data_IF_973254611890
#
_entry.id   IF_973254611890
#
_cell.length_a   1.000
_cell.length_b   1.000
_cell.length_c   1.000
_cell.angle_alpha   90.00
_cell.angle_beta   90.00
_cell.angle_gamma   90.00
#
_symmetry.space_group_name_H-M   'P 1'
#
loop_
_entity.id
_entity.type
_entity.pdbx_description
1 polymer ?
#
# COMPACT_ATOMS: atom_id res chain seq x y z
N UNK A 1 5.24 16.27 4.31
CA UNK A 1 5.89 17.38 2.71
C UNK A 1 4.48 16.36 1.90
N UNK A 2 3.89 17.01 1.09
CA UNK A 2 2.87 16.82 0.43
C UNK A 2 3.58 16.59 -0.93
N UNK A 3 3.77 15.44 -1.80
CA UNK A 3 4.22 15.46 -2.78
C UNK A 3 3.81 16.28 -4.24
N UNK A 4 3.98 17.12 -3.72
CA UNK A 4 3.22 18.02 -5.14
C UNK A 4 4.04 16.76 -6.72
N UNK A 5 2.60 16.17 -7.09
CA UNK A 5 2.88 15.67 -8.22
C UNK A 5 3.33 16.80 -8.98
N UNK A 6 4.94 16.89 -9.65
CA UNK A 6 5.42 17.64 -10.70
C UNK A 6 4.53 17.03 -12.22
N UNK A 7 3.78 17.78 -12.49
CA UNK A 7 3.27 18.11 -13.91
C UNK A 7 4.26 17.96 -14.50
N UNK A 8 4.86 16.63 -15.36
CA UNK A 8 5.93 16.65 -16.22
C UNK A 8 5.53 16.55 -17.80
N UNK A 9 5.51 17.98 -18.37
CA UNK A 9 5.44 17.77 -20.17
C UNK A 9 6.61 17.73 -20.86
N UNK A 10 7.89 16.93 -20.74
CA UNK A 10 8.48 16.54 -21.68
C UNK A 10 8.47 15.54 -21.89
N UNK A 11 10.09 15.19 -22.86
CA UNK A 11 10.18 14.52 -23.61
C UNK A 11 10.67 12.71 -22.60
N UNK A 12 10.86 13.00 -21.48
CA UNK A 12 11.90 11.90 -20.77
C UNK A 12 11.33 12.53 -19.40
N UNK A 13 10.74 10.57 -18.76
CA UNK A 13 10.55 11.03 -17.43
C UNK A 13 11.18 9.98 -16.62
N UNK A 14 11.74 10.00 -14.99
CA UNK A 14 12.31 8.86 -14.60
C UNK A 14 11.52 8.79 -12.95
N UNK A 15 11.50 7.79 -12.35
CA UNK A 15 11.39 7.54 -10.95
C UNK A 15 12.31 6.36 -10.78
N UNK A 16 13.49 7.10 -10.10
CA UNK A 16 14.76 6.38 -9.64
C UNK A 16 14.40 5.15 -8.86
N UNK A 17 13.60 5.75 -7.96
CA UNK A 17 13.57 4.87 -6.50
C UNK A 17 12.57 3.55 -6.60
N UNK A 18 12.17 3.71 -8.17
CA UNK A 18 11.04 2.48 -8.68
C UNK A 18 11.39 1.98 -9.67
N UNK A 19 12.61 2.35 -10.15
CA UNK A 19 13.07 2.08 -11.74
C UNK A 19 12.21 2.08 -12.59
N UNK A 20 11.70 3.83 -12.71
CA UNK A 20 10.75 3.58 -13.84
C UNK A 20 11.60 4.70 -14.73
N UNK A 21 11.42 4.74 -15.97
CA UNK A 21 11.61 5.79 -17.40
C UNK A 21 10.89 5.30 -18.20
N UNK A 22 10.23 6.55 -18.50
CA UNK A 22 9.59 7.16 -19.76
C UNK A 22 10.36 7.51 -20.82
N UNK A 23 10.17 7.47 -22.20
CA UNK A 23 10.64 8.17 -23.09
C UNK A 23 9.47 8.67 -24.44
N UNK A 24 9.23 9.74 -24.71
CA UNK A 24 7.89 10.30 -25.86
C UNK A 24 8.91 9.84 -26.84
N UNK A 25 8.07 8.77 -27.82
CA UNK A 25 8.82 8.58 -29.06
C UNK A 25 8.07 9.13 -30.47
N UNK A 26 6.74 9.25 -29.83
CA UNK A 26 5.73 10.37 -30.94
C UNK A 26 4.64 11.13 -29.86
N UNK A 27 4.07 12.24 -30.12
CA UNK A 27 3.03 12.91 -29.83
C UNK A 27 2.24 13.87 -30.65
N UNK A 28 1.00 13.35 -30.71
CA UNK A 28 -0.43 13.76 -31.83
C UNK A 28 -0.93 14.91 -30.57
N UNK A 29 -0.65 15.89 -30.30
CA UNK A 29 -1.06 17.04 -29.38
C UNK A 29 -2.45 17.71 -29.45
N UNK A 30 -3.17 17.15 -28.66
CA UNK A 30 -4.70 17.47 -29.22
C UNK A 30 -5.19 18.12 -27.69
N UNK A 31 -4.42 17.76 -26.64
CA UNK A 31 -4.80 18.58 -25.34
C UNK A 31 -3.83 18.03 -24.25
N UNK A 32 -3.67 18.95 -23.36
CA UNK A 32 -2.92 18.63 -22.31
C UNK A 32 -3.71 17.85 -21.59
N UNK A 33 -3.82 17.05 -21.25
CA UNK A 33 -4.73 16.04 -20.24
C UNK A 33 -4.20 15.16 -20.27
N UNK A 34 -3.58 14.23 -18.57
CA UNK A 34 -3.43 13.61 -18.29
C UNK A 34 -4.25 12.51 -17.18
N UNK A 35 -4.14 11.24 -17.59
CA UNK A 35 -5.19 10.43 -16.55
C UNK A 35 -4.77 10.36 -14.69
N UNK A 36 -5.41 10.81 -14.61
CA UNK A 36 -5.41 11.29 -13.01
C UNK A 36 -5.33 9.45 -11.81
N UNK A 37 -5.46 9.05 -10.82
CA UNK A 37 -5.19 7.70 -10.55
C UNK A 37 -6.31 7.02 -9.89
N UNK A 38 -7.43 7.42 -10.45
CA UNK A 38 -8.57 7.04 -10.70
C UNK A 38 -9.79 6.79 -12.08
N UNK A 39 -8.48 7.25 -13.25
CA UNK A 39 -8.81 7.07 -14.59
C UNK A 39 -9.24 5.68 -15.22
N UNK A 40 -9.67 5.71 -16.26
CA UNK A 40 -10.35 4.74 -17.07
C UNK A 40 -9.64 5.21 -18.69
N UNK A 41 -8.45 4.46 -19.24
CA UNK A 41 -8.38 4.46 -20.20
C UNK A 41 -7.96 3.70 -20.94
N UNK A 42 -7.81 4.44 -22.55
CA UNK A 42 -7.76 3.17 -23.73
C UNK A 42 -6.33 3.33 -23.74
N UNK A 43 -5.21 2.21 -23.44
CA UNK A 43 -4.01 2.22 -24.42
C UNK A 43 -4.12 0.97 -25.62
N UNK A 44 -3.53 1.29 -26.21
CA UNK A 44 -2.50 0.47 -27.17
C UNK A 44 -1.14 0.04 -26.79
N UNK A 45 -0.33 -1.18 -26.81
CA UNK A 45 0.81 -1.72 -26.20
C UNK A 45 0.92 -2.65 -27.86
N UNK A 46 1.99 -1.54 -28.43
CA UNK A 46 2.53 -1.75 -29.70
C UNK A 46 3.75 -3.18 -29.71
N UNK A 47 4.54 -2.63 -28.43
CA UNK A 47 5.51 -3.91 -28.45
C UNK A 47 5.85 -4.05 -27.00
N UNK A 48 6.55 -5.51 -26.54
CA UNK A 48 6.75 -5.46 -24.90
C UNK A 48 8.10 -6.64 -25.56
N UNK A 49 9.29 -6.31 -24.64
CA UNK A 49 10.71 -7.00 -24.52
C UNK A 49 10.82 -7.31 -23.09
N UNK A 50 11.23 -8.41 -22.91
CA UNK A 50 11.59 -9.32 -21.41
C UNK A 50 11.13 -9.50 -20.26
N UNK A 51 9.37 -9.39 -20.85
CA UNK A 51 8.76 -9.86 -19.81
C UNK A 51 9.04 -11.08 -19.06
N UNK A 52 9.11 -12.36 -20.21
CA UNK A 52 9.46 -13.46 -19.79
C UNK A 52 7.94 -13.96 -18.90
N UNK A 53 8.00 -14.72 -17.74
CA UNK A 53 7.16 -15.48 -17.55
C UNK A 53 6.09 -14.26 -15.97
N UNK A 54 6.32 -13.10 -16.81
CA UNK A 54 5.94 -12.32 -15.46
C UNK A 54 4.48 -12.08 -15.14
N UNK A 55 4.01 -12.55 -14.80
CA UNK A 55 2.05 -11.81 -14.81
C UNK A 55 1.82 -10.48 -15.06
N UNK A 56 0.93 -10.67 -16.03
CA UNK A 56 0.41 -9.05 -16.29
C UNK A 56 -1.00 -9.39 -16.66
N UNK A 57 -1.83 -8.27 -16.76
CA UNK A 57 -2.96 -8.21 -17.33
C UNK A 57 -3.07 -7.48 -19.21
N UNK A 58 -2.03 -6.63 -19.24
CA UNK A 58 -2.22 -5.37 -20.39
C UNK A 58 -0.84 -6.02 -21.13
N UNK A 59 0.21 -6.41 -20.91
CA UNK A 59 1.07 -6.56 -21.58
C UNK A 59 1.41 -8.67 -22.68
N UNK A 60 0.09 -8.76 -22.70
CA UNK A 60 -0.03 -9.98 -23.27
C UNK A 60 -0.08 -10.27 -24.55
N UNK A 61 1.08 -11.04 -25.34
CA UNK A 61 1.04 -11.32 -26.57
C UNK A 61 -0.54 -11.24 -28.05
N UNK A 62 -1.60 -12.03 -26.98
CA UNK A 62 -3.43 -11.71 -27.38
C UNK A 62 -3.72 -10.50 -27.48
N UNK A 63 -2.55 -9.59 -26.74
CA UNK A 63 -3.51 -8.19 -26.86
C UNK A 63 -2.67 -7.27 -27.34
N UNK A 64 -1.55 -7.08 -27.55
CA UNK A 64 -0.52 -6.49 -28.77
C UNK A 64 -1.52 -5.90 -29.59
N UNK A 65 -1.12 -4.95 -29.95
CA UNK A 65 -1.97 -3.87 -31.35
C UNK A 65 -3.22 -3.91 -31.22
N UNK A 66 -3.61 -4.06 -29.47
CA UNK A 66 -5.67 -3.51 -29.76
C UNK A 66 -5.74 -2.99 -28.80
N UNK A 67 -6.73 -1.92 -28.92
CA UNK A 67 -7.24 -1.02 -27.28
C UNK A 67 -7.41 -1.71 -26.36
N UNK A 68 -7.07 -1.66 -25.36
CA UNK A 68 -7.71 -2.03 -24.36
C UNK A 68 -7.94 -1.23 -23.55
N UNK A 69 -9.14 -1.62 -22.47
CA UNK A 69 -9.71 -0.51 -21.47
C UNK A 69 -8.68 -0.84 -20.23
N UNK A 70 -7.37 -0.10 -19.96
CA UNK A 70 -7.04 0.24 -18.56
C UNK A 70 -7.96 1.00 -17.60
N UNK A 71 -8.70 0.38 -16.38
CA UNK A 71 -8.44 0.63 -14.83
C UNK A 71 -7.96 1.07 -14.13
N UNK A 72 -7.48 2.30 -13.89
CA UNK A 72 -6.20 2.87 -12.80
C UNK A 72 -6.48 2.35 -11.34
N UNK A 73 -5.90 1.90 -10.83
CA UNK A 73 -5.82 1.30 -9.45
C UNK A 73 -6.09 0.24 -9.21
N UNK A 74 -6.10 -0.88 -10.18
CA UNK A 74 -6.70 -1.99 -10.58
C UNK A 74 -5.85 -3.22 -10.56
N UNK A 75 -4.30 -2.75 -10.54
CA UNK A 75 -3.65 -3.32 -10.64
C UNK A 75 -3.46 -4.77 -9.69
N UNK A 76 -3.05 -5.82 -9.69
CA UNK A 76 -3.00 -7.19 -9.09
C UNK A 76 -1.43 -7.52 -9.24
N UNK A 77 -0.54 -7.12 -9.73
CA UNK A 77 0.73 -7.59 -10.35
C UNK A 77 1.95 -6.25 -10.22
N UNK A 78 2.95 -7.01 -9.76
CA UNK A 78 4.61 -5.20 -9.35
C UNK A 78 3.55 -5.23 -11.00
N UNK A 79 3.98 -5.57 -12.05
CA UNK A 79 4.06 -4.98 -13.70
C UNK A 79 2.99 -4.01 -13.93
N UNK A 80 1.75 -4.97 -13.45
CA UNK A 80 0.22 -3.75 -13.85
C UNK A 80 -0.12 -2.58 -13.20
N UNK A 81 1.16 -2.53 -11.87
CA UNK A 81 1.72 -1.61 -10.87
C UNK A 81 2.24 -0.25 -11.76
N UNK A 82 2.98 -0.63 -11.95
CA UNK A 82 4.45 0.26 -12.36
C UNK A 82 3.66 0.81 -13.99
N UNK A 83 3.27 -0.20 -14.94
CA UNK A 83 2.67 0.26 -15.70
C UNK A 83 1.49 1.52 -15.38
N UNK A 84 0.78 1.33 -14.55
CA UNK A 84 -0.39 2.28 -14.27
C UNK A 84 -0.28 3.85 -13.52
N UNK A 85 1.76 3.49 -13.42
CA UNK A 85 2.46 4.77 -12.99
C UNK A 85 2.84 5.17 -14.35
N UNK A 86 3.68 4.79 -15.33
CA UNK A 86 4.03 5.34 -16.44
C UNK A 86 2.95 5.66 -17.17
N UNK A 87 1.46 5.50 -17.61
CA UNK A 87 0.85 5.89 -17.86
C UNK A 87 0.28 6.93 -17.70
N UNK A 88 0.06 7.31 -16.20
CA UNK A 88 0.02 8.39 -15.22
C UNK A 88 0.93 9.63 -16.17
N UNK A 89 2.02 9.33 -16.66
CA UNK A 89 2.98 10.59 -16.99
C UNK A 89 2.81 10.66 -18.66
N UNK A 90 2.26 9.96 -18.90
CA UNK A 90 1.78 10.10 -20.38
C UNK A 90 0.65 11.30 -21.21
N UNK A 91 0.47 11.68 -21.77
CA UNK A 91 -0.70 12.81 -22.75
C UNK A 91 -1.12 11.90 -23.46
N UNK A 92 -2.87 12.44 -23.46
CA UNK A 92 -3.37 11.83 -24.59
C UNK A 92 -3.10 11.55 -25.98
N UNK A 93 -2.69 10.90 -26.96
CA UNK A 93 -1.93 11.11 -28.20
C UNK A 93 -0.73 10.64 -28.06
N UNK A 94 0.19 10.49 -27.14
CA UNK A 94 1.33 10.25 -26.68
C UNK A 94 1.77 8.60 -26.81
N UNK A 95 2.57 8.34 -27.35
CA UNK A 95 3.45 7.31 -27.81
C UNK A 95 5.00 7.10 -26.81
N UNK A 96 4.64 5.95 -26.09
CA UNK A 96 5.68 6.47 -25.64
C UNK A 96 6.80 5.02 -25.29
N UNK A 97 8.28 4.99 -25.34
CA UNK A 97 8.81 3.70 -24.95
C UNK A 97 8.76 3.87 -22.84
N UNK A 98 8.49 2.67 -22.56
CA UNK A 98 8.44 2.77 -21.40
C UNK A 98 9.09 1.70 -20.78
N UNK A 99 10.02 1.68 -19.29
CA UNK A 99 10.93 0.85 -19.33
C UNK A 99 10.73 0.80 -17.31
N UNK A 100 10.85 -0.54 -16.81
CA UNK A 100 10.89 -0.89 -16.06
C UNK A 100 11.90 -1.73 -15.55
N UNK A 101 12.91 -1.02 -14.24
CA UNK A 101 14.14 -1.70 -14.16
C UNK A 101 13.77 -3.28 -13.39
N UNK A 102 14.65 -3.83 -13.98
CA UNK A 102 14.98 -5.35 -12.97
C UNK A 102 16.08 -5.28 -12.39
N UNK A 103 16.28 -6.51 -11.52
CA UNK A 103 17.57 -6.65 -10.37
C UNK A 103 18.14 -7.07 -11.36
N UNK A 104 18.13 -7.92 -12.56
CA UNK A 104 19.18 -8.40 -13.50
C UNK A 104 19.73 -7.11 -14.73
N UNK A 105 20.79 -6.90 -14.67
CA UNK A 105 21.37 -6.33 -15.93
C UNK A 105 21.20 -6.46 -16.98
N UNK A 106 20.55 -5.43 -17.78
CA UNK A 106 20.60 -5.83 -19.55
C UNK A 106 18.92 -6.64 -19.57
N UNK A 107 18.31 -6.86 -18.43
CA UNK A 107 17.13 -7.59 -18.55
C UNK A 107 15.56 -6.87 -18.42
N UNK A 108 15.99 -5.09 -18.40
CA UNK A 108 14.70 -4.55 -18.38
C UNK A 108 13.86 -4.68 -19.24
N UNK A 109 12.51 -4.36 -18.88
CA UNK A 109 11.01 -4.68 -19.43
C UNK A 109 11.35 -3.45 -19.94
N UNK A 110 10.91 -3.95 -21.68
CA UNK A 110 10.47 -2.11 -22.17
C UNK A 110 8.91 -2.66 -23.12
N UNK A 111 8.34 -1.24 -22.56
CA UNK A 111 7.22 -1.19 -23.60
C UNK A 111 6.89 -0.33 -24.56
N UNK A 112 6.52 -0.36 -25.59
CA UNK A 112 6.06 0.95 -25.96
C UNK A 112 4.66 0.60 -26.49
N UNK A 113 4.29 1.75 -25.53
CA UNK A 113 2.68 2.12 -25.67
C UNK A 113 1.89 3.45 -25.98
N UNK A 114 0.47 3.56 -26.39
CA UNK A 114 0.38 4.93 -26.50
C UNK A 114 -1.39 4.85 -25.88
N UNK A 115 -1.48 6.24 -25.43
CA UNK A 115 -2.42 6.32 -24.53
C UNK A 115 -3.46 7.34 -25.86
N UNK A 116 -4.57 6.45 -25.90
CA UNK A 116 -5.67 6.53 -26.83
C UNK A 116 -6.75 7.80 -26.39
N UNK A 117 -6.94 7.13 -25.79
CA UNK A 117 -8.36 7.79 -24.67
C UNK A 117 -8.29 8.02 -23.26
N UNK A 118 -8.86 9.23 -22.63
CA UNK A 118 -9.22 9.10 -21.41
C UNK A 118 -10.57 8.89 -21.20
N UNK A 119 -11.18 7.77 -20.76
CA UNK A 119 -12.80 7.77 -20.97
C UNK A 119 -13.22 8.78 -19.32
N UNK A 120 -12.43 8.28 -18.62
CA UNK A 120 -13.05 9.16 -17.05
C UNK A 120 -12.27 9.41 -16.81
N UNK A 121 -12.21 10.71 -15.76
CA UNK A 121 -10.60 11.03 -14.79
C UNK A 121 -11.14 11.51 -14.04
N UNK A 122 -10.66 12.02 -12.64
CA UNK A 122 -11.16 12.88 -11.57
C UNK A 122 -9.85 12.94 -10.91
N UNK A 123 -9.64 13.79 -10.30
CA UNK A 123 -8.61 14.29 -9.22
C UNK A 123 -9.31 13.77 -7.96
N UNK A 124 -8.22 13.16 -7.14
CA UNK A 124 -8.94 12.80 -6.02
C UNK A 124 -9.78 13.88 -4.92
N UNK A 125 -9.31 15.18 -4.96
CA UNK A 125 -10.01 15.98 -4.35
C UNK A 125 -11.32 16.46 -4.89
N UNK A 126 -11.59 15.96 -5.92
CA UNK A 126 -13.09 16.39 -6.23
C UNK A 126 -13.92 14.85 -6.27
N UNK A 127 -13.61 13.53 -5.64
CA UNK A 127 -14.37 12.56 -4.74
C UNK A 127 -15.02 13.41 -4.32
N UNK A 128 -16.17 12.71 -4.43
CA UNK A 128 -17.76 13.02 -2.93
C UNK A 128 -17.19 11.82 -2.21
N UNK A 129 -18.10 11.57 -0.66
CA UNK A 129 -17.63 11.05 0.48
C UNK A 129 -17.61 9.56 -0.38
N UNK A 130 -18.76 9.17 -0.95
CA UNK A 130 -18.87 7.62 -0.91
C UNK A 130 -17.85 7.01 -2.30
N UNK A 131 -17.12 8.41 -3.35
CA UNK A 131 -16.41 7.91 -4.03
C UNK A 131 -15.16 7.72 -3.29
N UNK A 132 -14.82 8.39 -2.44
CA UNK A 132 -13.74 8.10 -1.34
C UNK A 132 -13.27 7.17 -0.75
N UNK A 133 -14.45 6.37 -0.28
CA UNK A 133 -14.94 5.69 0.49
C UNK A 133 -14.48 4.26 0.12
N UNK A 134 -15.64 4.18 -1.67
CA UNK A 134 -14.98 3.28 -2.54
C UNK A 134 -13.52 2.63 -2.77
N UNK A 135 -13.16 4.27 -3.14
CA UNK A 135 -11.58 3.79 -3.98
C UNK A 135 -10.47 3.44 -2.61
N UNK A 136 -10.86 3.95 -1.16
CA UNK A 136 -9.92 3.07 -0.52
C UNK A 136 -10.49 1.96 0.15
N UNK A 137 -11.49 1.40 -0.10
CA UNK A 137 -12.15 0.19 -0.12
C UNK A 137 -11.35 -0.82 -1.18
N UNK A 138 -11.01 -0.31 -2.10
CA UNK A 138 -10.86 -1.19 -3.41
C UNK A 138 -9.11 -1.55 -3.53
N UNK A 139 -8.46 -0.26 -2.78
CA UNK A 139 -7.28 -0.42 -2.09
C UNK A 139 -7.02 -1.37 -0.92
N UNK A 140 -7.43 -0.88 -0.52
CA UNK A 140 -7.46 -1.60 1.26
C UNK A 140 -7.66 -3.67 0.25
N UNK A 141 -8.57 -3.80 -0.44
CA UNK A 141 -8.97 -4.83 -0.90
C UNK A 141 -7.67 -5.50 -2.13
N UNK A 142 -7.01 -4.82 -2.78
CA UNK A 142 -5.83 -5.05 -3.76
C UNK A 142 -5.20 -4.78 -2.54
N UNK A 143 -4.50 -4.59 -2.06
CA UNK A 143 -3.68 -4.63 -0.66
C UNK A 143 -3.95 -5.99 -0.05
N UNK A 144 -4.57 -6.60 -0.08
CA UNK A 144 -5.10 -7.78 0.78
C UNK A 144 -4.50 -8.74 -0.50
N UNK A 145 -5.03 -8.54 -1.68
CA UNK A 145 -5.01 -9.84 -2.74
C UNK A 145 -3.11 -10.23 -2.76
N UNK A 146 -2.82 -8.67 -2.91
CA UNK A 146 -1.59 -8.53 -3.24
C UNK A 146 -0.68 -9.55 -1.51
N UNK A 147 -0.96 -8.71 -0.49
CA UNK A 147 -0.31 -9.42 0.76
C UNK A 147 0.66 -10.23 0.38
N UNK A 148 0.03 -12.05 -0.04
CA UNK A 148 0.38 -12.92 0.71
C UNK A 148 1.91 -13.15 -0.45
N UNK A 149 1.57 -12.69 -1.72
CA UNK A 149 3.13 -12.70 -2.81
C UNK A 149 3.45 -11.54 -2.85
N UNK A 150 3.29 -10.64 -3.08
CA UNK A 150 3.77 -9.26 -3.30
C UNK A 150 4.09 -8.61 -2.07
N UNK A 151 4.10 -8.65 -0.86
CA UNK A 151 3.96 -7.74 0.84
C UNK A 151 4.76 -6.33 0.01
N UNK A 152 5.34 -5.85 -0.60
CA UNK A 152 5.92 -4.67 -0.40
C UNK A 152 4.76 -3.46 -1.51
N UNK A 153 4.21 -4.44 -2.36
CA UNK A 153 2.57 -3.88 -3.16
C UNK A 153 1.42 -3.42 -2.43
N UNK A 154 1.59 -4.49 -1.32
CA UNK A 154 0.34 -4.48 -0.40
C UNK A 154 0.69 -3.61 0.20
N UNK A 155 1.98 -2.99 0.62
CA UNK A 155 2.02 -2.06 2.00
C UNK A 155 1.74 -0.71 1.31
N UNK A 156 2.42 -0.50 -0.52
CA UNK A 156 2.01 1.00 -1.25
C UNK A 156 0.28 0.46 -1.48
N UNK A 157 -0.19 -0.32 -1.51
CA UNK A 157 -2.30 0.12 -1.77
C UNK A 157 -2.37 0.46 -0.17
N UNK A 158 -2.09 -0.20 0.92
CA UNK A 158 -2.67 0.11 1.66
C UNK A 158 -2.16 1.48 2.46
N UNK A 159 -0.95 2.03 1.82
CA UNK A 159 -0.65 3.87 2.18
C UNK A 159 -1.68 4.46 1.38
N UNK A 160 -1.76 4.23 -0.20
CA UNK A 160 -2.82 4.67 -0.75
C UNK A 160 -4.08 4.82 -0.25
N UNK A 161 -4.90 3.75 0.08
CA UNK A 161 -6.13 3.93 0.86
C UNK A 161 -5.72 4.60 2.35
N UNK A 162 -4.97 4.57 2.57
CA UNK A 162 -5.05 5.38 4.43
C UNK A 162 -4.95 7.05 3.74
N UNK A 163 -4.15 7.31 2.61
CA UNK A 163 -3.93 8.69 2.36
C UNK A 163 -5.23 9.41 1.79
N UNK A 164 -6.39 8.29 1.10
CA UNK A 164 -7.53 8.29 0.31
C UNK A 164 -8.41 9.07 1.86
N UNK A 165 -8.31 8.63 3.14
CA UNK A 165 -8.93 8.98 3.98
C UNK A 165 -8.75 10.26 4.69
N UNK A 166 -7.60 10.21 5.16
CA UNK A 166 -6.83 10.89 5.81
C UNK A 166 -6.67 12.88 4.97
N UNK A 167 -6.74 12.28 3.92
CA UNK A 167 -6.83 13.62 2.92
C UNK A 167 -8.42 14.49 3.04
N UNK A 168 -9.81 13.74 3.58
CA UNK A 168 -10.96 13.52 3.64
C UNK A 168 -10.91 14.67 5.19
N UNK A 169 -12.02 15.56 5.09
CA UNK A 169 -12.45 16.09 6.27
C UNK A 169 -12.57 15.08 7.90
N UNK A 170 -12.10 15.83 8.44
CA UNK A 170 -13.20 14.90 10.33
C UNK A 170 -14.55 14.26 10.11
N UNK A 171 -13.99 12.59 10.42
CA UNK A 171 -14.77 11.37 10.10
C UNK A 171 -16.26 12.05 10.86
N UNK A 172 -15.92 12.66 11.77
CA UNK A 172 -17.05 13.34 13.06
C UNK A 172 -18.10 13.64 12.73
N UNK A 173 -17.68 14.90 11.70
CA UNK A 173 -19.15 15.57 11.13
C UNK A 173 -20.00 14.44 10.01
N UNK A 174 -19.54 13.59 9.65
CA UNK A 174 -20.29 12.68 8.47
C UNK A 174 -21.39 11.95 9.03
N UNK A 175 -22.44 12.34 8.16
CA UNK A 175 -23.37 11.19 8.07
C UNK A 175 -23.95 10.48 6.99
N UNK A 176 -24.97 9.71 7.22
CA UNK A 176 -25.35 8.77 5.75
C UNK A 176 -26.40 9.89 5.38
N UNK A 177 -27.16 10.22 5.66
CA UNK A 177 -27.54 11.03 5.29
C UNK A 177 -28.09 12.31 4.56
N UNK A 178 -26.91 13.16 4.61
CA UNK A 178 -25.88 14.10 3.79
C UNK A 178 -24.82 13.51 3.38
N UNK A 179 -24.20 13.05 3.65
CA UNK A 179 -22.52 12.64 3.06
C UNK A 179 -22.80 10.98 2.34
N UNK A 180 -23.73 10.48 2.40
CA UNK A 180 -24.00 9.15 1.82
C UNK A 180 -23.10 8.03 2.67
N UNK A 181 -22.21 8.19 3.43
CA UNK A 181 -21.37 7.40 4.40
C UNK A 181 -21.06 8.19 5.72
N UNK A 182 -21.56 7.36 6.70
CA UNK A 182 -21.31 7.74 8.34
C UNK A 182 -19.72 7.98 8.66
N UNK A 183 -19.56 8.99 9.54
CA UNK A 183 -17.99 8.85 10.34
C UNK A 183 -17.67 7.63 10.66
N UNK A 184 -18.26 7.09 11.65
CA UNK A 184 -17.91 5.67 11.44
C UNK A 184 -17.90 4.33 10.78
N UNK A 185 -17.97 4.62 9.58
CA UNK A 185 -17.89 3.57 8.48
C UNK A 185 -16.39 4.24 8.03
N UNK A 186 -16.43 5.53 7.78
CA UNK A 186 -14.71 5.63 7.51
C UNK A 186 -13.83 5.59 8.89
N UNK A 187 -14.27 5.59 9.86
CA UNK A 187 -13.12 5.30 10.78
C UNK A 187 -12.63 3.58 11.11
N UNK A 188 -13.86 2.84 10.88
CA UNK A 188 -13.68 1.62 10.98
C UNK A 188 -13.23 1.13 9.46
N UNK A 189 -13.50 2.14 8.51
CA UNK A 189 -12.34 1.17 7.17
C UNK A 189 -10.99 2.03 7.53
N UNK A 190 -10.69 3.12 7.90
CA UNK A 190 -9.40 3.71 8.67
C UNK A 190 -8.39 2.80 9.19
N UNK A 191 -9.05 1.80 10.70
CA UNK A 191 -8.87 1.15 11.56
C UNK A 191 -8.79 -0.12 11.21
N UNK A 192 -9.11 -0.66 10.08
CA UNK A 192 -8.77 -1.99 9.21
C UNK A 192 -7.68 -1.86 8.40
N UNK A 193 -7.43 -0.41 7.72
CA UNK A 193 -6.20 -0.29 6.94
C UNK A 193 -4.83 -0.23 7.86
N UNK A 194 -4.98 0.45 8.70
CA UNK A 194 -4.01 0.59 9.86
C UNK A 194 -3.66 -0.70 10.24
N UNK A 195 -4.34 -1.20 10.81
CA UNK A 195 -4.47 -3.02 10.89
C UNK A 195 -3.56 -3.60 10.13
N UNK A 196 -3.77 -3.39 8.96
CA UNK A 196 -3.06 -4.21 7.91
C UNK A 196 -1.38 -3.58 7.36
N UNK A 197 -1.62 -2.06 7.24
CA UNK A 197 -0.26 -1.56 7.60
C UNK A 197 0.70 -1.99 8.13
N UNK A 198 0.11 -2.30 9.84
CA UNK A 198 0.93 -3.10 10.75
C UNK A 198 1.64 -4.25 10.26
N UNK A 199 0.33 -5.01 9.39
CA UNK A 199 1.20 -6.35 9.18
C UNK A 199 2.18 -6.43 8.25
N UNK A 200 2.64 -5.11 7.51
CA UNK A 200 2.89 -4.65 6.19
C UNK A 200 4.67 -4.57 7.39
N UNK A 201 4.37 -3.96 8.30
CA UNK A 201 5.63 -3.00 8.67
C UNK A 201 5.94 -4.13 10.09
N UNK A 202 5.22 -5.31 10.05
CA UNK A 202 5.99 -6.29 10.64
C UNK A 202 6.48 -7.28 10.13
N UNK A 203 6.40 -7.71 8.66
CA UNK A 203 7.63 -8.14 7.95
C UNK A 203 8.88 -7.61 7.81
N UNK A 204 8.38 -5.86 7.59
CA UNK A 204 9.94 -5.35 7.65
C UNK A 204 10.22 -4.75 8.46
N UNK A 205 9.62 -5.42 9.61
CA UNK A 205 10.68 -5.39 10.89
C UNK A 205 10.76 -4.05 11.63
N UNK A 206 10.00 -3.26 10.98
CA UNK A 206 9.73 -1.67 11.33
C UNK A 206 8.88 -1.74 12.79
N UNK A 207 9.40 -1.51 13.66
CA UNK A 207 8.63 -2.21 15.08
C UNK A 207 7.85 -0.73 15.17
N UNK A 208 8.74 -0.17 15.50
CA UNK A 208 8.26 1.89 16.05
C UNK A 208 6.94 1.93 14.99
N UNK A 209 7.13 1.63 13.88
CA UNK A 209 5.88 2.05 13.34
C UNK A 209 4.88 1.27 13.44
N UNK A 210 4.86 -0.06 13.65
CA UNK A 210 3.81 -0.56 13.93
C UNK A 210 3.17 -0.21 15.22
N UNK A 211 3.68 0.68 16.40
CA UNK A 211 3.43 1.04 17.55
C UNK A 211 2.27 1.78 17.42
N UNK A 212 3.12 2.86 16.21
CA UNK A 212 2.42 4.14 15.59
C UNK A 212 1.22 4.01 14.87
N UNK A 213 0.76 2.79 13.97
CA UNK A 213 -0.07 2.48 13.37
C UNK A 213 -1.12 1.84 13.87
N UNK A 214 -1.09 1.74 15.26
CA UNK A 214 -1.77 0.58 16.44
C UNK A 214 -1.91 1.29 17.65
N UNK A 215 -1.52 2.62 17.81
CA UNK A 215 -2.17 3.68 18.80
C UNK A 215 -3.00 3.07 18.81
N UNK A 216 -4.15 3.22 18.23
CA UNK A 216 -5.52 3.39 19.04
C UNK A 216 -6.07 2.34 19.83
N UNK A 217 -5.21 1.34 19.70
CA UNK A 217 -5.65 0.07 20.87
C UNK A 217 -5.65 0.74 21.98
N UNK A 218 -5.13 1.66 22.00
CA UNK A 218 -4.89 2.05 24.01
C UNK A 218 -6.23 2.50 23.97
N UNK A 219 -7.15 3.51 23.21
CA UNK A 219 -7.86 4.12 23.31
C UNK A 219 -9.63 3.94 22.34
N UNK A 220 -9.61 2.37 22.04
CA UNK A 220 -10.51 2.03 21.63
C UNK A 220 -11.32 0.87 22.72
N UNK A 221 -12.59 0.75 22.72
CA UNK A 221 -13.20 0.12 23.77
C UNK A 221 -12.69 -1.41 23.07
N UNK A 222 -13.15 -1.67 22.19
CA UNK A 222 -12.94 -3.14 21.60
C UNK A 222 -12.19 -2.94 20.17
N UNK A 223 -10.61 -3.28 20.47
CA UNK A 223 -9.94 -2.97 19.31
C UNK A 223 -9.87 -4.60 18.86
N UNK A 224 -9.84 -4.99 17.59
CA UNK A 224 -9.38 -5.83 16.81
C UNK A 224 -8.51 -6.90 17.90
N UNK A 225 -8.62 -8.30 17.34
CA UNK A 225 -7.39 -9.09 18.10
C UNK A 225 -6.18 -9.08 17.36
N UNK A 226 -6.51 -8.58 15.77
CA UNK A 226 -5.49 -8.36 15.01
C UNK A 226 -4.68 -7.29 15.28
N UNK A 227 -5.39 -6.44 15.55
CA UNK A 227 -4.20 -5.20 15.94
C UNK A 227 -3.78 -5.21 17.33
N UNK A 228 -4.36 -5.99 18.59
CA UNK A 228 -3.42 -6.18 19.56
C UNK A 228 -2.78 -7.37 19.65
N UNK A 229 -2.61 -8.35 19.02
CA UNK A 229 -1.44 -9.46 18.23
C UNK A 229 -0.61 -8.48 18.12
N UNK A 230 -0.67 -7.95 16.65
CA UNK A 230 0.17 -7.18 15.96
C UNK A 230 1.22 -5.92 16.93
N UNK A 231 0.18 -5.24 17.52
CA UNK A 231 0.96 -4.50 18.58
C UNK A 231 1.89 -5.03 19.79
N UNK A 232 1.66 -6.36 20.43
CA UNK A 232 1.95 -7.01 21.21
C UNK A 232 3.50 -7.95 20.84
N UNK A 233 3.39 -8.22 19.27
CA UNK A 233 4.96 -8.58 18.37
C UNK A 233 5.59 -7.13 18.28
N UNK A 234 5.16 -6.25 17.88
CA UNK A 234 5.81 -4.77 17.77
C UNK A 234 7.23 -4.90 19.06
N UNK A 235 5.78 -4.85 20.63
CA UNK A 235 6.89 -4.71 21.56
C UNK A 235 7.57 -5.81 21.86
N UNK A 236 7.31 -6.94 21.60
CA UNK A 236 7.55 -7.93 21.90
C UNK A 236 9.59 -8.29 21.67
N UNK A 237 9.33 -7.93 19.97
CA UNK A 237 10.78 -7.88 19.37
C UNK A 237 11.27 -6.39 19.46
N UNK A 238 11.02 -5.44 20.33
CA UNK A 238 11.75 -4.47 20.65
C UNK A 238 12.33 -4.54 22.08
N UNK A 239 11.77 -5.88 23.05
CA UNK A 239 12.40 -6.14 24.14
C UNK A 239 11.76 -5.73 25.51
N UNK A 240 10.36 -5.10 24.87
CA UNK A 240 9.37 -4.33 25.89
C UNK A 240 8.46 -5.19 26.32
N UNK A 241 8.78 -6.48 27.00
CA UNK A 241 8.67 -7.29 27.44
C UNK A 241 6.77 -7.34 28.58
N UNK A 242 7.52 -6.30 29.37
CA UNK A 242 6.34 -6.04 30.44
C UNK A 242 5.19 -5.66 29.04
N UNK A 243 5.15 -4.85 28.38
CA UNK A 243 3.86 -3.54 27.37
C UNK A 243 3.70 -4.91 26.27
N UNK A 244 4.21 -5.56 25.87
CA UNK A 244 3.44 -6.80 25.38
C UNK A 244 3.08 -8.00 25.71
N UNK A 245 3.47 -8.10 27.33
CA UNK A 245 2.26 -8.83 28.43
C UNK A 245 0.93 -8.10 28.62
N UNK A 246 1.22 -6.85 28.85
CA UNK A 246 -0.07 -6.44 29.13
C UNK A 246 -1.09 -6.22 27.90
N UNK A 247 -0.33 -5.80 26.87
CA UNK A 247 -1.18 -5.71 26.04
C UNK A 247 -1.54 -7.19 25.57
N UNK A 248 -1.19 -8.06 25.65
CA UNK A 248 -2.10 -9.52 25.09
C UNK A 248 -3.00 -9.92 26.41
N UNK A 249 -2.69 -9.37 27.49
CA UNK A 249 -4.10 -9.97 28.79
C UNK A 249 -5.27 -8.84 28.19
N UNK A 250 -4.88 -8.10 28.05
CA UNK A 250 -6.55 -6.83 27.20
C UNK A 250 -7.55 -8.07 26.09
N UNK A 251 -6.78 -9.11 25.25
CA UNK A 251 -7.81 -9.94 24.77
C UNK A 251 -8.62 -11.17 25.88
N UNK A 252 -9.61 -11.21 25.86
CA UNK A 252 -10.39 -12.01 26.74
C UNK A 252 -10.35 -13.83 26.08
N UNK A 253 -10.22 -14.81 26.55
CA UNK A 253 -9.68 -15.95 26.54
C UNK A 253 -8.29 -16.09 25.94
N UNK A 254 -7.46 -14.98 25.90
CA UNK A 254 -5.85 -15.60 25.09
C UNK A 254 -5.38 -16.58 25.21
N UNK A 255 -5.50 -17.30 26.69
CA UNK A 255 -5.01 -18.76 26.60
C UNK A 255 -5.58 -19.60 25.43
N UNK A 256 -6.82 -19.50 25.22
CA UNK A 256 -7.41 -20.82 24.79
C UNK A 256 -7.14 -20.21 22.94
N UNK A 257 -6.26 -18.85 22.35
CA UNK A 257 -6.31 -19.01 21.21
C UNK A 257 -4.56 -19.13 21.11
N UNK A 258 -4.47 -19.89 20.03
CA UNK A 258 -2.97 -20.76 20.24
C UNK A 258 -1.73 -19.97 19.97
N UNK A 259 -2.17 -18.50 19.15
CA UNK A 259 -1.44 -17.12 18.84
C UNK A 259 -0.77 -16.63 19.94
N UNK A 260 -1.79 -15.81 20.27
CA UNK A 260 -1.63 -15.32 21.69
C UNK A 260 -0.74 -15.66 23.07
N UNK A 261 -1.20 -17.37 23.05
CA UNK A 261 -0.81 -18.25 24.05
C UNK A 261 1.05 -18.67 23.69
N UNK A 262 0.83 -18.58 22.52
CA UNK A 262 2.47 -19.08 22.13
C UNK A 262 3.04 -17.51 22.10
N UNK A 263 2.56 -16.39 22.13
CA UNK A 263 3.05 -15.35 21.93
C UNK A 263 3.41 -14.90 23.84
N UNK A 264 2.75 -15.35 24.27
CA UNK A 264 2.75 -15.10 25.97
C UNK A 264 3.76 -15.65 26.38
N UNK A 265 3.37 -16.90 26.09
CA UNK A 265 4.88 -17.55 27.15
C UNK A 265 6.17 -17.52 26.32
N UNK A 266 6.17 -16.75 25.04
CA UNK A 266 7.64 -16.25 24.31
C UNK A 266 8.16 -15.13 24.88
N UNK A 267 7.16 -14.47 25.35
CA UNK A 267 7.22 -13.22 26.35
C UNK A 267 8.03 -13.56 27.88
N UNK A 268 7.01 -14.08 28.21
CA UNK A 268 7.66 -14.83 29.37
C UNK A 268 8.59 -15.18 29.76
N UNK A 269 9.39 -16.07 28.64
CA UNK A 269 10.62 -17.07 28.69
C UNK A 269 11.61 -15.82 28.75
N UNK A 270 11.56 -15.25 27.44
CA UNK A 270 12.16 -14.22 27.02
C UNK A 270 12.46 -12.68 28.07
N UNK A 271 11.48 -12.24 29.17
CA UNK A 271 11.75 -11.79 30.01
C UNK A 271 12.18 -12.33 31.37
N UNK A 272 12.55 -13.25 31.67
CA UNK A 272 12.82 -13.98 32.63
C UNK A 272 14.40 -14.35 32.58
N UNK A 273 14.70 -14.24 30.79
CA UNK A 273 15.78 -14.84 30.67
C UNK A 273 16.83 -13.57 30.56
N UNK A 274 16.44 -12.22 30.31
CA UNK A 274 16.86 -11.04 30.59
C UNK A 274 17.19 -10.52 31.82
N UNK A 275 16.13 -10.86 32.89
CA UNK A 275 15.89 -9.85 33.94
C UNK A 275 17.55 -11.45 34.35
N UNK A 276 17.29 -12.78 34.64
CA UNK A 276 18.80 -13.12 34.94
C UNK A 276 19.84 -12.98 34.12
N UNK A 277 20.12 -12.53 33.07
CA UNK A 277 21.26 -11.81 32.58
C UNK A 277 22.08 -10.47 33.40
N UNK A 278 20.88 -9.70 33.62
CA UNK A 278 21.09 -8.41 34.47
C UNK A 278 21.35 -8.25 35.09
N UNK A 279 20.78 -9.25 36.44
CA UNK A 279 21.19 -10.22 37.91
C UNK A 279 22.69 -10.12 37.71
N UNK A 280 22.88 -11.00 36.73
CA UNK A 280 24.44 -11.87 36.45
C UNK A 280 25.46 -10.56 36.15
N UNK A 281 25.33 -9.78 35.25
CA UNK A 281 26.02 -8.26 35.13
C UNK A 281 26.28 -7.60 36.97
N UNK A 282 25.32 -7.51 37.04
CA UNK A 282 25.49 -6.91 38.49
C UNK A 282 25.92 -7.26 39.22
N UNK A 283 25.54 -8.32 39.64
CA UNK A 283 26.42 -9.07 40.56
C UNK A 283 28.08 -9.43 40.10
N UNK A 284 28.48 -9.21 38.80
CA UNK A 284 29.45 -9.36 38.62
C UNK A 284 30.57 -7.64 38.64
N UNK A 285 29.79 -6.47 39.04
CA UNK A 285 29.85 -5.12 38.91
C UNK A 285 30.33 -5.00 39.97
N UNK A 286 29.59 -5.13 40.88
CA UNK A 286 29.54 -4.82 42.66
C UNK A 286 29.17 -5.86 43.27
N UNK A 287 29.95 -6.94 43.02
CA UNK A 287 30.07 -8.71 44.23
C UNK A 287 31.27 -8.43 43.98
#
# INVERSE_FOLDING_TARGET
>A
MVHKMEWYVGTEWKLERKGLYKKVQALEFTKVEKPHQVAKVIINVEQVENLKDRETQWLNANTLNKDQIMEMGSALTPIDYYLEILVQQMMLGETAECTIKTKTPGEDIKIVLTLQEIKQTKGIQQLTVPEMYELASKYKENGVKMFKKYPIFAHEYFAKAAKCLISYKNFEGLTKKRDGVAGKDMQELFIQIQTNLAACLLNEKRYDDVLYQTSFVDTMNAPSEKSIYRRAMAYYHMHEYELAQKTIEKVVDFKDKKEFANLYQKTKDSWKNSNAQYKGMVQKMFG
#
